data_IF_159250774453
#
_entry.id   IF_159250774453
#
_cell.length_a   1.000
_cell.length_b   1.000
_cell.length_c   1.000
_cell.angle_alpha   90.00
_cell.angle_beta   90.00
_cell.angle_gamma   90.00
#
_symmetry.space_group_name_H-M   'P 1'
#
loop_
_entity.id
_entity.type
_entity.pdbx_description
1 polymer ?
#
# COMPACT_ATOMS: atom_id res chain seq x y z
N UNK A 1 -13.73 -2.78 -23.14
CA UNK A 1 -12.76 -3.74 -21.97
C UNK A 1 -11.45 -3.00 -22.52
N UNK A 2 -10.71 -2.97 -21.03
CA UNK A 2 -9.26 -2.45 -21.63
C UNK A 2 -8.37 -4.22 -21.34
N UNK A 3 -7.32 -4.06 -22.85
CA UNK A 3 -6.45 -4.59 -22.39
C UNK A 3 -5.10 -4.14 -22.16
N UNK A 4 -4.63 -5.36 -21.90
CA UNK A 4 -2.86 -5.28 -21.93
C UNK A 4 -2.22 -6.56 -22.64
N UNK A 5 -1.30 -6.40 -23.10
CA UNK A 5 -0.87 -7.07 -23.81
C UNK A 5 0.94 -7.17 -23.50
N UNK A 6 1.49 -7.89 -22.97
CA UNK A 6 2.74 -8.25 -22.34
C UNK A 6 3.79 -9.08 -23.62
N UNK A 7 4.21 -8.68 -24.57
CA UNK A 7 5.23 -9.26 -25.06
C UNK A 7 6.90 -9.96 -24.53
N UNK A 8 7.54 -10.80 -25.12
CA UNK A 8 8.73 -10.94 -24.86
C UNK A 8 9.37 -11.19 -24.00
N UNK A 9 8.14 -11.90 -22.53
CA UNK A 9 8.10 -12.10 -21.37
C UNK A 9 9.27 -13.02 -21.42
N UNK A 10 9.96 -13.59 -20.49
CA UNK A 10 10.98 -15.04 -20.55
C UNK A 10 10.33 -16.16 -19.87
N UNK A 11 11.01 -16.82 -20.76
CA UNK A 11 10.53 -18.13 -20.10
C UNK A 11 10.16 -18.25 -18.61
N UNK A 12 11.21 -18.59 -17.49
CA UNK A 12 12.04 -18.12 -16.33
C UNK A 12 10.55 -17.48 -15.98
N UNK A 13 10.24 -16.04 -16.43
CA UNK A 13 9.08 -15.25 -15.46
C UNK A 13 7.90 -15.95 -15.83
N UNK A 14 7.39 -16.29 -16.76
CA UNK A 14 6.35 -16.57 -17.27
C UNK A 14 6.49 -18.30 -16.58
N UNK A 15 7.02 -18.71 -16.02
CA UNK A 15 7.06 -20.36 -15.50
C UNK A 15 6.28 -20.20 -13.82
N UNK A 16 7.80 -19.21 -13.44
CA UNK A 16 7.15 -18.26 -12.19
C UNK A 16 5.71 -18.31 -12.00
N UNK A 17 5.59 -16.95 -12.54
CA UNK A 17 3.83 -16.71 -12.71
C UNK A 17 2.81 -18.08 -12.65
N UNK A 18 3.09 -18.36 -13.77
CA UNK A 18 2.13 -19.93 -13.65
C UNK A 18 2.15 -20.65 -12.26
N UNK A 19 3.17 -21.10 -11.88
CA UNK A 19 3.21 -21.57 -10.31
C UNK A 19 2.81 -20.76 -9.67
N UNK A 20 2.68 -19.71 -9.55
CA UNK A 20 2.03 -18.60 -7.98
C UNK A 20 0.37 -19.08 -8.58
N UNK A 21 0.26 -18.88 -9.89
CA UNK A 21 -1.33 -19.08 -10.22
C UNK A 21 -1.68 -20.37 -9.89
N UNK A 22 -1.09 -21.12 -10.04
CA UNK A 22 -1.88 -22.56 -9.72
C UNK A 22 -1.89 -22.67 -8.15
N UNK A 23 -0.58 -22.52 -7.23
CA UNK A 23 -0.39 -22.57 -5.97
C UNK A 23 -1.60 -21.64 -5.86
N UNK A 24 -1.92 -20.30 -5.46
CA UNK A 24 -3.49 -19.78 -5.03
C UNK A 24 -4.49 -19.92 -5.84
N UNK A 25 -4.64 -21.35 -6.55
CA UNK A 25 -5.82 -21.95 -7.01
C UNK A 25 -6.40 -20.39 -8.22
N UNK A 26 -5.50 -19.48 -8.89
CA UNK A 26 -5.79 -18.88 -10.13
C UNK A 26 -5.89 -18.93 -11.66
N UNK A 27 -6.63 -18.09 -11.91
CA UNK A 27 -6.28 -18.23 -13.58
C UNK A 27 -4.80 -17.48 -13.52
N UNK A 28 -3.74 -17.75 -14.83
CA UNK A 28 -2.68 -16.17 -14.87
C UNK A 28 -2.43 -15.30 -15.06
N UNK A 29 -4.00 -14.60 -15.49
CA UNK A 29 -4.41 -13.57 -15.99
C UNK A 29 -5.15 -12.97 -14.72
N UNK A 30 -5.52 -12.69 -13.62
CA UNK A 30 -5.89 -12.89 -12.23
C UNK A 30 -4.92 -12.98 -11.23
N UNK A 31 -4.03 -14.06 -11.91
CA UNK A 31 -2.55 -13.71 -10.68
C UNK A 31 -1.47 -12.59 -11.26
N UNK A 32 -1.69 -12.59 -12.39
CA UNK A 32 -1.77 -10.70 -12.79
C UNK A 32 -1.48 -10.01 -12.42
N UNK A 33 -3.15 -9.92 -12.69
CA UNK A 33 -3.77 -8.86 -11.62
C UNK A 33 -3.65 -8.39 -10.48
N UNK A 34 -3.77 -9.67 -10.02
CA UNK A 34 -2.89 -9.70 -7.94
C UNK A 34 -1.77 -9.00 -7.87
N UNK A 35 -0.88 -9.28 -8.97
CA UNK A 35 0.75 -8.50 -8.64
C UNK A 35 0.67 -7.32 -8.92
N UNK A 36 0.07 -6.80 -10.34
CA UNK A 36 -0.16 -5.02 -10.66
C UNK A 36 -0.75 -4.50 -9.57
N UNK A 37 -1.97 -4.74 -9.23
CA UNK A 37 -2.57 -4.64 -7.77
C UNK A 37 -1.80 -4.33 -6.59
N UNK A 38 -0.91 -5.27 -5.98
CA UNK A 38 -0.08 -5.18 -5.04
C UNK A 38 0.73 -4.03 -5.35
N UNK A 39 1.91 -4.16 -6.55
CA UNK A 39 2.14 -3.42 -6.78
C UNK A 39 1.60 -1.71 -6.81
N UNK A 40 0.94 -1.27 -7.28
CA UNK A 40 0.00 -0.08 -7.29
C UNK A 40 0.21 -0.05 -5.97
N UNK A 41 -0.36 -1.18 -4.60
CA UNK A 41 -0.53 -0.56 -3.20
C UNK A 41 1.13 0.34 -2.66
N UNK A 42 2.14 -0.54 -2.95
CA UNK A 42 3.72 -0.38 -3.08
C UNK A 42 3.88 1.27 -3.47
N UNK A 43 3.02 1.49 -4.93
CA UNK A 43 3.40 2.75 -5.11
C UNK A 43 2.84 3.61 -4.48
N UNK A 44 1.70 4.07 -3.96
CA UNK A 44 0.54 4.50 -3.63
C UNK A 44 1.30 5.36 -2.59
N UNK A 45 1.90 4.55 -2.11
CA UNK A 45 2.22 5.33 -0.54
C UNK A 45 3.88 4.65 0.33
N UNK A 46 4.63 5.78 -0.42
CA UNK A 46 5.61 6.08 0.37
C UNK A 46 5.44 5.99 1.72
N UNK A 47 5.66 5.61 2.97
CA UNK A 47 5.57 6.04 3.70
C UNK A 47 5.81 7.22 4.28
N UNK A 48 6.57 8.06 3.50
CA UNK A 48 6.43 9.32 3.53
C UNK A 48 5.60 10.39 3.05
N UNK A 49 4.16 9.58 2.21
CA UNK A 49 2.98 10.50 1.56
C UNK A 49 1.91 9.96 2.85
N UNK A 50 2.31 8.84 3.40
CA UNK A 50 1.81 8.68 4.80
C UNK A 50 1.73 9.85 6.07
N UNK A 51 3.08 10.23 6.07
CA UNK A 51 3.51 11.34 6.99
C UNK A 51 2.87 12.33 6.21
N UNK A 52 3.02 12.36 5.00
CA UNK A 52 2.45 14.39 4.50
C UNK A 52 1.45 14.16 4.60
N UNK A 53 0.24 13.34 4.57
CA UNK A 53 -0.53 13.10 4.88
C UNK A 53 -1.27 13.73 6.13
N UNK A 54 -0.91 13.18 6.97
CA UNK A 54 -1.06 13.29 8.28
C UNK A 54 -0.44 14.48 8.95
N UNK A 55 1.02 14.93 8.72
CA UNK A 55 1.06 16.30 9.16
C UNK A 55 0.47 17.58 8.02
N UNK A 56 -0.42 17.53 7.21
CA UNK A 56 -1.17 18.30 6.39
C UNK A 56 -2.53 18.33 7.65
N UNK A 57 -2.97 17.24 7.85
CA UNK A 57 -4.06 17.33 8.33
C UNK A 57 -4.11 17.65 9.87
N UNK A 58 -3.01 17.80 10.10
CA UNK A 58 -2.70 18.14 11.72
C UNK A 58 -2.49 19.84 11.48
N UNK A 59 -2.05 19.61 10.12
CA UNK A 59 -1.54 21.73 9.92
C UNK A 59 -2.80 22.64 11.00
N UNK A 60 -2.14 23.33 11.29
CA UNK A 60 -3.57 24.43 11.61
C UNK A 60 -3.99 23.82 12.81
N UNK A 61 -4.45 22.48 13.37
CA UNK A 61 -4.59 22.55 14.80
C UNK A 61 -4.04 22.65 16.15
N UNK A 62 -4.54 23.40 16.58
CA UNK A 62 -4.21 23.53 17.99
C UNK A 62 -4.15 21.75 18.56
N UNK A 63 -2.97 21.33 18.64
CA UNK A 63 -2.71 19.93 19.39
C UNK A 63 -2.56 20.59 20.88
N UNK A 64 -3.76 20.46 21.86
CA UNK A 64 -3.60 20.88 22.89
C UNK A 64 -2.19 19.96 23.94
N UNK A 65 -1.76 21.04 25.19
CA UNK A 65 -0.57 20.48 26.11
C UNK A 65 -1.43 19.25 26.43
N UNK A 66 -1.01 17.60 25.89
CA UNK A 66 -1.17 16.75 26.96
C UNK A 66 -0.30 16.85 28.12
N UNK A 67 0.75 17.59 28.47
CA UNK A 67 1.63 17.71 29.55
C UNK A 67 0.87 18.47 30.47
N UNK A 68 0.08 19.53 30.47
CA UNK A 68 -0.17 20.23 31.06
C UNK A 68 -1.48 19.54 31.92
N UNK A 69 -2.34 18.85 30.23
CA UNK A 69 -3.32 18.60 30.74
C UNK A 69 -3.05 17.06 32.11
N UNK A 70 -2.14 16.64 31.39
CA UNK A 70 -1.94 15.58 32.92
C UNK A 70 -1.37 16.36 34.03
N UNK A 71 -1.01 17.44 34.06
CA UNK A 71 -0.38 17.87 35.45
C UNK A 71 -1.67 18.45 35.65
N UNK A 72 -2.74 19.27 35.69
CA UNK A 72 -4.20 20.06 36.17
C UNK A 72 -4.56 18.41 36.42
N UNK A 73 -4.43 17.57 35.79
CA UNK A 73 -5.52 15.76 36.13
C UNK A 73 -4.72 15.10 37.82
N UNK A 74 -3.21 15.36 37.86
CA UNK A 74 -2.88 15.12 38.80
C UNK A 74 -2.41 16.07 40.37
N UNK A 75 -3.18 17.53 40.06
CA UNK A 75 -3.43 18.21 40.65
C UNK A 75 -4.64 18.28 41.44
N UNK A 76 -5.65 17.45 40.95
CA UNK A 76 -6.76 17.19 41.82
C UNK A 76 -6.94 16.18 42.69
#
# INVERSE_FOLDING_TARGET
>A
MKVITIRNVPDDLYRAIARLAKENRRSIQQQVLTILDRARVLGDHTVLDRATRIRKRLQGRMLGDTVEEIREERNR
#
